data_IF_600799050158
#
_entry.id   IF_600799050158
#
_cell.length_a   1.000
_cell.length_b   1.000
_cell.length_c   1.000
_cell.angle_alpha   90.00
_cell.angle_beta   90.00
_cell.angle_gamma   90.00
#
_symmetry.space_group_name_H-M   'P 1'
#
loop_
_entity.id
_entity.type
_entity.pdbx_description
1 polymer ?
#
# COMPACT_ATOMS: atom_id res chain seq x y z
N UNK A 1 8.22 66.99 29.62
CA UNK A 1 7.20 66.25 28.95
C UNK A 1 7.02 66.03 28.13
N UNK A 2 7.41 65.16 26.90
CA UNK A 2 7.69 64.69 25.36
C UNK A 2 8.27 63.63 25.81
N UNK A 3 8.38 62.46 26.26
CA UNK A 3 8.96 61.18 25.93
C UNK A 3 8.81 60.18 26.41
N UNK A 4 7.41 60.04 26.33
CA UNK A 4 6.61 58.99 26.55
C UNK A 4 5.67 58.69 25.34
N UNK A 5 5.55 59.13 24.16
CA UNK A 5 4.90 59.34 23.32
C UNK A 5 5.25 58.58 22.01
N UNK A 6 6.60 58.18 21.90
CA UNK A 6 7.22 57.55 20.74
C UNK A 6 7.61 56.34 21.10
N UNK A 7 7.56 55.75 22.19
CA UNK A 7 7.95 54.17 22.67
C UNK A 7 6.69 53.33 22.50
N UNK A 8 5.24 54.01 22.86
CA UNK A 8 4.19 53.47 22.40
C UNK A 8 3.89 52.66 21.30
N UNK A 9 4.60 53.82 19.71
CA UNK A 9 3.72 53.19 18.62
C UNK A 9 5.14 52.21 18.13
N UNK A 10 6.34 52.26 18.73
CA UNK A 10 6.70 51.16 18.16
C UNK A 10 6.68 49.57 18.48
N UNK A 11 6.17 49.78 19.77
CA UNK A 11 5.79 48.51 20.70
C UNK A 11 4.44 48.02 20.24
N UNK A 12 3.76 48.77 19.78
CA UNK A 12 2.29 48.13 18.50
C UNK A 12 2.64 47.58 17.61
N UNK A 13 3.65 48.22 16.48
CA UNK A 13 4.26 47.76 15.12
C UNK A 13 5.05 46.39 15.37
N UNK A 14 5.69 45.90 16.47
CA UNK A 14 6.64 45.18 17.16
C UNK A 14 5.43 44.23 17.66
N UNK A 15 4.70 43.92 18.26
CA UNK A 15 3.44 43.09 18.41
C UNK A 15 2.85 42.47 17.34
N UNK A 16 2.07 43.85 16.10
CA UNK A 16 1.47 43.52 15.36
C UNK A 16 2.56 42.50 14.62
N UNK A 17 3.55 42.73 14.26
CA UNK A 17 4.83 41.77 13.43
C UNK A 17 4.59 40.50 13.93
N UNK A 18 4.78 40.35 15.17
CA UNK A 18 4.64 39.12 15.80
C UNK A 18 3.55 38.47 15.67
N UNK A 19 2.33 39.43 15.81
CA UNK A 19 1.21 38.73 16.30
C UNK A 19 1.14 37.89 14.46
N UNK A 20 1.09 38.86 13.36
CA UNK A 20 1.29 38.74 11.91
C UNK A 20 1.90 37.38 11.72
N UNK A 21 3.26 36.95 11.95
CA UNK A 21 4.40 36.21 12.05
C UNK A 21 3.96 34.75 13.14
N UNK A 22 3.09 35.22 13.96
CA UNK A 22 2.84 33.66 14.68
C UNK A 22 1.52 32.89 13.47
N UNK A 23 0.43 33.90 12.91
CA UNK A 23 -0.01 33.51 11.95
C UNK A 23 0.25 32.76 10.80
N UNK A 24 1.63 33.37 10.33
CA UNK A 24 1.91 32.92 9.14
C UNK A 24 2.60 31.62 9.34
N UNK A 25 3.53 31.02 10.46
CA UNK A 25 3.55 30.15 11.43
C UNK A 25 2.65 29.31 11.71
N UNK A 26 1.44 29.52 12.00
CA UNK A 26 0.38 28.27 12.07
C UNK A 26 -0.42 28.13 11.08
N UNK A 27 -0.61 28.93 10.13
CA UNK A 27 -0.95 28.78 8.91
C UNK A 27 0.07 27.76 7.91
N UNK A 28 1.35 28.17 7.92
CA UNK A 28 2.46 27.08 7.33
C UNK A 28 2.18 25.52 7.82
N UNK A 29 2.50 25.72 9.36
CA UNK A 29 2.32 24.04 10.42
C UNK A 29 0.98 23.24 10.17
N UNK A 30 -0.61 24.21 9.94
CA UNK A 30 -1.43 23.55 9.04
C UNK A 30 -1.33 22.99 8.03
N UNK A 31 -0.40 23.51 7.17
CA UNK A 31 -0.36 23.50 5.28
C UNK A 31 0.50 22.01 5.41
N UNK A 32 1.37 21.94 6.12
CA UNK A 32 2.68 21.11 6.14
C UNK A 32 1.60 19.72 6.98
N UNK A 33 0.95 19.55 7.78
CA UNK A 33 0.02 18.88 8.66
C UNK A 33 -0.99 18.20 7.83
N UNK A 34 -1.54 18.90 6.96
CA UNK A 34 -2.56 18.58 5.99
C UNK A 34 -2.12 17.93 4.88
N UNK A 35 -0.88 18.74 4.30
CA UNK A 35 -0.15 17.22 3.39
C UNK A 35 0.60 16.53 3.20
N UNK A 36 0.83 16.19 4.91
CA UNK A 36 1.75 14.64 5.81
C UNK A 36 -0.22 14.31 5.94
N UNK A 37 -0.85 14.53 6.14
CA UNK A 37 -2.05 13.68 6.34
C UNK A 37 -2.57 13.37 4.72
N UNK A 38 -2.34 13.68 4.02
CA UNK A 38 -2.78 13.38 2.80
C UNK A 38 -1.91 11.73 2.02
N UNK A 39 -0.62 12.67 2.28
CA UNK A 39 0.28 11.67 1.73
C UNK A 39 0.55 10.41 2.64
N UNK A 40 0.01 10.32 3.74
CA UNK A 40 0.58 9.58 4.59
C UNK A 40 -0.37 8.77 4.88
N UNK A 41 -1.96 9.28 5.12
CA UNK A 41 -3.13 8.63 5.28
C UNK A 41 -3.98 8.17 4.57
N UNK A 42 -4.05 9.18 3.44
CA UNK A 42 -5.33 9.20 2.38
C UNK A 42 -4.94 8.62 1.47
N UNK A 43 -4.01 8.80 0.69
CA UNK A 43 -3.42 8.55 -0.17
C UNK A 43 -3.40 6.51 -0.54
N UNK A 44 -2.82 6.16 0.99
CA UNK A 44 -2.45 4.71 0.72
C UNK A 44 -3.80 4.34 1.09
N UNK A 45 -5.07 4.50 2.20
CA UNK A 45 -5.63 4.19 1.89
C UNK A 45 -6.76 4.20 0.48
N UNK A 46 -6.56 5.17 0.25
CA UNK A 46 -7.40 5.06 -1.23
C UNK A 46 -6.64 3.95 -2.27
N UNK A 47 -5.52 4.11 -1.82
CA UNK A 47 -4.63 2.38 -3.11
C UNK A 47 -5.39 1.22 -2.29
N UNK A 48 -5.38 1.36 -1.30
CA UNK A 48 -5.58 -0.15 -0.39
C UNK A 48 -7.07 -0.23 -0.59
N UNK A 49 -8.10 0.50 -1.07
CA UNK A 49 -9.67 0.45 -0.77
C UNK A 49 -9.93 0.05 -2.64
N UNK A 50 -9.07 1.15 -3.15
CA UNK A 50 -9.27 0.04 -4.86
C UNK A 50 -8.97 -1.04 -5.12
N UNK A 51 -7.70 -1.47 -4.88
CA UNK A 51 -7.09 -2.81 -5.02
C UNK A 51 -7.95 -4.00 -3.83
N UNK A 52 -8.12 -3.44 -3.11
CA UNK A 52 -9.81 -4.72 -2.04
C UNK A 52 -10.62 -4.47 -3.01
N UNK A 53 -10.94 -3.91 -3.87
CA UNK A 53 -12.41 -3.70 -4.52
C UNK A 53 -11.85 -4.51 -6.15
N UNK A 54 -10.98 -4.22 -6.48
CA UNK A 54 -10.35 -5.05 -7.40
C UNK A 54 -10.52 -6.31 -7.14
N UNK A 55 -9.51 -6.83 -5.94
CA UNK A 55 -9.60 -7.94 -5.40
C UNK A 55 -10.52 -8.73 -4.61
N UNK A 56 -11.85 -7.91 -4.44
CA UNK A 56 -13.09 -8.75 -3.88
C UNK A 56 -13.72 -8.83 -4.91
N UNK A 57 -13.38 -8.41 -6.49
CA UNK A 57 -14.16 -9.27 -7.88
C UNK A 57 -13.43 -10.17 -8.55
N UNK A 58 -12.26 -9.40 -8.74
CA UNK A 58 -11.21 -10.54 -9.33
C UNK A 58 -10.61 -11.79 -9.36
N UNK A 59 -10.67 -12.03 -8.04
CA UNK A 59 -10.21 -13.08 -6.79
C UNK A 59 -11.51 -14.15 -6.80
N UNK A 60 -12.84 -13.69 -6.72
CA UNK A 60 -14.07 -14.41 -6.61
C UNK A 60 -14.52 -14.95 -8.26
N UNK A 61 -14.37 -14.24 -9.14
CA UNK A 61 -14.08 -14.47 -10.14
C UNK A 61 -13.26 -15.40 -10.76
N UNK A 62 -12.04 -15.66 -10.53
CA UNK A 62 -10.88 -16.55 -10.75
C UNK A 62 -11.55 -17.67 -10.39
N UNK A 63 -11.52 -17.72 -8.92
CA UNK A 63 -11.84 -18.86 -7.95
C UNK A 63 -13.10 -19.40 -8.48
N UNK A 64 -13.89 -18.99 -8.85
CA UNK A 64 -15.46 -19.40 -9.53
C UNK A 64 -15.20 -20.28 -11.39
N UNK A 65 -14.61 -19.18 -11.85
CA UNK A 65 -13.80 -19.96 -13.16
C UNK A 65 -12.98 -20.88 -12.66
N UNK A 66 -12.44 -21.22 -12.00
CA UNK A 66 -11.61 -22.00 -11.63
C UNK A 66 -12.30 -23.53 -11.05
N UNK A 67 -12.87 -23.32 -10.45
CA UNK A 67 -13.97 -24.40 -9.49
C UNK A 67 -14.92 -25.00 -11.14
N UNK A 68 -15.27 -24.13 -11.98
CA UNK A 68 -16.11 -24.50 -13.39
C UNK A 68 -15.16 -25.50 -14.06
N UNK A 69 -13.68 -25.27 -14.47
CA UNK A 69 -12.67 -25.68 -15.36
C UNK A 69 -12.88 -26.92 -14.52
N UNK A 70 -12.18 -27.32 -13.05
CA UNK A 70 -11.94 -28.52 -12.72
C UNK A 70 -13.21 -28.85 -12.60
N UNK A 71 -14.72 -29.06 -12.32
CA UNK A 71 -15.86 -29.62 -11.92
C UNK A 71 -15.76 -30.14 -13.68
N UNK A 72 -15.87 -29.10 -14.57
CA UNK A 72 -15.83 -29.95 -15.91
C UNK A 72 -15.02 -30.96 -16.10
N UNK A 73 -13.25 -31.20 -15.52
CA UNK A 73 -12.46 -31.96 -15.97
C UNK A 73 -12.96 -33.48 -15.30
N UNK A 74 -13.08 -33.10 -14.04
CA UNK A 74 -13.67 -34.31 -13.26
C UNK A 74 -14.42 -35.23 -13.61
N UNK A 75 -15.78 -34.03 -14.03
CA UNK A 75 -17.12 -34.58 -15.19
C UNK A 75 -16.25 -35.66 -16.26
N UNK A 76 -15.72 -35.03 -17.30
CA UNK A 76 -15.27 -35.60 -18.68
C UNK A 76 -14.25 -36.46 -17.85
N UNK A 77 -13.29 -37.20 -16.93
CA UNK A 77 -13.31 -37.97 -16.91
C UNK A 77 -13.66 -39.06 -16.52
N UNK A 78 -14.62 -38.62 -15.72
CA UNK A 78 -16.04 -39.74 -14.89
C UNK A 78 -17.18 -40.28 -16.14
N UNK A 79 -16.81 -39.44 -17.39
CA UNK A 79 -17.17 -40.28 -18.44
C UNK A 79 -16.40 -41.57 -18.68
N UNK A 80 -15.10 -42.28 -18.27
CA UNK A 80 -14.49 -43.11 -18.64
C UNK A 80 -14.22 -43.82 -17.26
N UNK A 81 -14.25 -43.34 -15.81
CA UNK A 81 -13.71 -43.99 -14.86
C UNK A 81 -15.27 -43.52 -13.91
N UNK A 82 -15.13 -44.35 -12.74
CA UNK A 82 -16.31 -44.07 -11.54
C UNK A 82 -15.77 -42.69 -11.20
N UNK A 83 -17.10 -42.00 -10.36
CA UNK A 83 -16.54 -40.37 -9.77
C UNK A 83 -16.29 -40.71 -8.77
N UNK A 84 -15.17 -41.77 -7.95
CA UNK A 84 -14.27 -41.60 -6.48
C UNK A 84 -13.08 -41.64 -7.42
N UNK A 85 -12.86 -42.42 -8.41
CA UNK A 85 -11.18 -42.29 -9.01
C UNK A 85 -11.11 -40.74 -9.76
N UNK A 86 -12.58 -40.58 -10.41
CA UNK A 86 -12.07 -39.25 -11.27
C UNK A 86 -11.75 -38.44 -10.22
N UNK A 87 -12.25 -38.03 -9.06
CA UNK A 87 -12.17 -37.26 -8.00
C UNK A 87 -10.32 -37.60 -7.49
N UNK A 88 -10.05 -38.83 -7.04
CA UNK A 88 -8.96 -38.96 -6.71
C UNK A 88 -7.68 -38.38 -7.97
N UNK A 89 -7.97 -38.93 -9.43
CA UNK A 89 -6.81 -38.34 -9.97
C UNK A 89 -6.58 -36.97 -10.31
N UNK A 90 -8.10 -36.13 -10.18
CA UNK A 90 -7.68 -34.81 -10.41
C UNK A 90 -7.18 -34.09 -9.32
N UNK A 91 -7.96 -34.92 -7.96
CA UNK A 91 -6.89 -34.44 -6.67
C UNK A 91 -5.44 -34.78 -6.68
N UNK A 92 -4.96 -35.87 -6.99
CA UNK A 92 -3.50 -35.77 -6.94
C UNK A 92 -2.80 -35.16 -7.86
N UNK A 93 -3.47 -34.86 -9.30
CA UNK A 93 -2.58 -34.04 -10.66
C UNK A 93 -3.01 -32.59 -9.92
N UNK A 94 -3.52 -31.76 -9.28
CA UNK A 94 -3.40 -31.13 -8.79
C UNK A 94 -2.59 -30.61 -7.29
N UNK A 95 -2.54 -31.76 -6.51
CA UNK A 95 -1.12 -31.37 -5.31
C UNK A 95 -0.01 -31.40 -6.38
N UNK A 96 0.03 -32.66 -6.97
CA UNK A 96 1.25 -32.54 -7.62
C UNK A 96 1.65 -31.10 -8.54
N UNK A 97 0.90 -30.41 -9.03
CA UNK A 97 0.90 -29.31 -9.95
C UNK A 97 1.32 -27.81 -8.86
N UNK A 98 0.45 -28.24 -7.53
CA UNK A 98 0.86 -27.28 -6.75
C UNK A 98 2.03 -27.31 -5.76
N UNK A 99 2.81 -28.54 -5.74
CA UNK A 99 3.76 -28.54 -5.50
C UNK A 99 4.74 -28.38 -5.97
N UNK A 100 4.54 -28.44 -7.54
CA UNK A 100 5.98 -28.15 -8.77
C UNK A 100 5.94 -26.28 -8.51
N UNK A 101 4.65 -25.73 -8.43
CA UNK A 101 4.56 -24.41 -8.43
C UNK A 101 5.36 -23.45 -6.94
N UNK A 102 4.93 -24.49 -5.90
CA UNK A 102 5.52 -23.82 -4.93
C UNK A 102 6.90 -23.99 -5.14
N UNK A 103 7.56 -25.47 -5.32
CA UNK A 103 8.94 -25.27 -5.03
C UNK A 103 9.62 -24.12 -6.00
N UNK A 104 9.09 -23.94 -7.07
CA UNK A 104 9.51 -22.77 -8.44
C UNK A 104 9.18 -21.20 -7.55
N UNK A 105 8.42 -21.34 -7.13
CA UNK A 105 8.04 -19.84 -6.33
C UNK A 105 9.14 -19.70 -4.83
N UNK A 106 9.43 -21.16 -4.10
CA UNK A 106 10.13 -20.75 -2.91
C UNK A 106 11.62 -21.05 -3.40
N UNK A 107 12.00 -21.67 -4.66
CA UNK A 107 13.24 -22.18 -4.76
C UNK A 107 14.41 -21.12 -5.05
N UNK A 108 13.15 -19.42 -5.71
CA UNK A 108 13.74 -18.51 -5.97
C UNK A 108 14.27 -17.65 -4.22
N UNK A 109 15.82 -17.99 -3.66
CA UNK A 109 15.38 -17.05 -2.71
C UNK A 109 15.74 -15.88 -2.73
N UNK A 110 14.44 -15.19 -1.82
CA UNK A 110 13.98 -13.58 -2.15
C UNK A 110 15.33 -12.78 -1.43
N UNK A 111 16.52 -12.21 -2.66
CA UNK A 111 17.35 -11.79 -2.09
C UNK A 111 16.61 -10.42 -2.06
N UNK A 112 16.47 -10.01 -0.76
CA UNK A 112 15.85 -8.47 -0.34
C UNK A 112 17.80 -7.82 -0.26
N UNK A 113 17.30 -7.18 -1.72
CA UNK A 113 18.64 -5.98 -1.83
C UNK A 113 18.28 -5.02 -0.09
N UNK A 114 18.67 -5.54 1.09
CA UNK A 114 19.26 -4.29 1.84
C UNK A 114 20.19 -3.58 1.01
N UNK A 115 19.43 -2.14 1.00
CA UNK A 115 20.54 -1.17 0.40
C UNK A 115 21.55 -1.14 1.45
N UNK A 116 23.00 -1.28 0.97
CA UNK A 116 24.17 -1.67 1.70
C UNK A 116 24.64 0.33 2.22
N UNK A 117 24.74 0.53 3.40
CA UNK A 117 24.79 1.60 4.11
C UNK A 117 25.51 2.75 3.28
N UNK A 118 26.05 1.98 2.20
CA UNK A 118 27.26 2.71 1.09
C UNK A 118 26.14 3.97 0.31
N UNK A 119 24.55 3.05 -0.18
CA UNK A 119 24.10 3.93 -1.31
C UNK A 119 23.78 5.47 -0.79
N UNK A 120 23.27 5.16 0.68
CA UNK A 120 22.77 6.19 2.06
C UNK A 120 23.82 7.56 1.70
N UNK A 121 24.98 7.21 1.96
CA UNK A 121 25.91 8.13 2.07
C UNK A 121 26.15 8.95 1.16
N UNK A 122 25.90 8.76 -0.18
CA UNK A 122 25.69 9.45 -1.68
C UNK A 122 24.90 10.43 -1.47
N UNK A 123 23.48 10.32 -1.19
CA UNK A 123 22.59 10.93 -1.30
C UNK A 123 22.01 11.96 -0.18
N UNK A 124 23.06 12.05 0.91
CA UNK A 124 23.02 13.65 1.50
C UNK A 124 23.82 14.18 1.38
N UNK A 125 24.91 14.40 0.17
CA UNK A 125 25.50 14.94 -0.12
C UNK A 125 25.00 16.04 -1.65
N UNK A 126 24.02 16.27 -1.64
CA UNK A 126 23.57 16.81 -2.73
C UNK A 126 22.42 17.62 -2.26
#
# INVERSE_FOLDING_TARGET
MLTESAARDEELSIESEFATTIKYIDLSLRQKTDLFLQNYVFEPFEFLAKNLMYLSVIVPLLAAGTIIVVAGVILVIATVVPLWAALLITGASIIIMGGIVAYLLFSNTIILQTPTVMEMMKRGKA
#
